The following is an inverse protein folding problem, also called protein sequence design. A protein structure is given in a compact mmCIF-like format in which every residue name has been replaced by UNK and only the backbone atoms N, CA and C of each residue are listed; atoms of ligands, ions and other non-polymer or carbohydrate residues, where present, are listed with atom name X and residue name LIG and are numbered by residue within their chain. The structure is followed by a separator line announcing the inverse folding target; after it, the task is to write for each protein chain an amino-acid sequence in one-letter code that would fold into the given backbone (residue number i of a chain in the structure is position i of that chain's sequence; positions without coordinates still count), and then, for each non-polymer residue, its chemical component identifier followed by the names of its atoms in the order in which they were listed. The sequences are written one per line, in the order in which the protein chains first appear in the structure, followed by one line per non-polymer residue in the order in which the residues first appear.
data_IF_099541258430
#
_entry.id   IF_099541258430
#
_cell.length_a   1.000
_cell.length_b   1.000
_cell.length_c   1.000
_cell.angle_alpha   90.00
_cell.angle_beta   90.00
_cell.angle_gamma   90.00
#
_symmetry.space_group_name_H-M   'P 1'
#
loop_
_entity.id
_entity.type
_entity.pdbx_description
1 polymer ?
#
# COMPACT_ATOMS: atom_id res chain seq x y z
N UNK A 1 11.82 -10.66 3.32
CA UNK A 1 12.57 -9.13 3.55
C UNK A 1 11.96 -7.76 2.88
N UNK A 2 10.88 -8.38 1.74
CA UNK A 2 9.90 -7.29 0.96
C UNK A 2 9.20 -7.04 1.52
N UNK A 3 8.27 -7.69 2.53
CA UNK A 3 7.05 -7.80 2.98
C UNK A 3 6.61 -6.76 4.51
N UNK A 4 7.21 -6.40 4.95
CA UNK A 4 7.30 -5.39 5.76
C UNK A 4 7.25 -3.67 5.32
N UNK A 5 8.13 -3.75 4.07
CA UNK A 5 7.95 -2.77 3.32
C UNK A 5 7.38 -2.39 2.40
N UNK A 6 6.84 -3.67 2.04
CA UNK A 6 5.32 -3.57 1.44
C UNK A 6 3.69 -2.58 2.04
N UNK A 7 4.07 -2.97 3.02
CA UNK A 7 2.92 -2.71 3.83
C UNK A 7 2.70 -1.33 4.23
N UNK A 8 4.08 -0.93 5.14
CA UNK A 8 4.43 0.63 5.17
C UNK A 8 4.28 1.30 3.71
N UNK A 9 4.23 0.76 2.91
CA UNK A 9 4.38 1.53 1.26
C UNK A 9 3.64 1.57 0.77
N UNK A 10 2.12 0.68 1.16
CA UNK A 10 0.79 0.77 0.92
C UNK A 10 -0.21 1.99 1.68
N UNK A 11 0.20 1.49 3.18
CA UNK A 11 -0.16 2.12 4.00
C UNK A 11 -0.10 4.10 3.64
N UNK A 12 1.49 4.25 3.31
CA UNK A 12 2.03 5.57 2.70
C UNK A 12 1.45 6.44 1.87
N UNK A 13 0.98 5.77 0.74
CA UNK A 13 0.41 6.34 -0.36
C UNK A 13 -1.28 6.16 -0.19
N UNK A 14 -1.69 5.51 0.30
CA UNK A 14 -3.36 5.58 0.77
C UNK A 14 -3.66 6.44 1.77
N UNK A 15 -2.76 7.23 2.94
CA UNK A 15 -2.23 8.23 3.40
C UNK A 15 -2.06 9.47 2.28
N UNK A 16 -1.24 9.39 1.85
CA UNK A 16 -1.18 10.93 0.91
C UNK A 16 -2.34 10.95 0.57
N UNK A 17 -3.21 9.85 -0.30
CA UNK A 17 -4.46 10.30 -1.17
C UNK A 17 -5.16 10.75 -0.04
N UNK A 18 -5.15 10.29 0.73
CA UNK A 18 -7.19 10.71 1.89
C UNK A 18 -6.24 11.52 2.58
N UNK A 19 -4.91 12.18 2.73
CA UNK A 19 -4.28 13.36 3.45
C UNK A 19 -4.67 13.11 5.06
N UNK A 20 -4.33 12.06 5.68
CA UNK A 20 -4.43 11.32 6.83
C UNK A 20 -2.65 11.67 7.67
N UNK A 21 -2.63 11.90 9.32
CA UNK A 21 -2.10 12.07 9.94
C UNK A 21 -1.02 13.51 9.72
N UNK A 22 -2.28 14.43 8.60
CA UNK A 22 -1.34 15.76 8.55
C UNK A 22 -2.58 17.14 8.60
N UNK A 23 -3.48 16.48 8.32
CA UNK A 23 -4.87 17.24 8.90
C UNK A 23 -5.80 16.56 9.97
N UNK A 24 -7.21 16.59 9.61
CA UNK A 24 -8.39 16.61 10.71
C UNK A 24 -8.30 15.17 10.74
N UNK A 25 -7.94 14.20 9.58
CA UNK A 25 -8.09 12.59 10.21
C UNK A 25 -6.92 11.68 10.62
N UNK A 26 -7.24 10.83 11.10
CA UNK A 26 -6.15 10.17 11.72
C UNK A 26 -6.80 8.29 11.66
N UNK A 27 -5.91 7.91 11.45
CA UNK A 27 -6.33 6.46 11.89
C UNK A 27 -6.93 6.33 13.22
N UNK A 28 -8.33 5.68 13.81
CA UNK A 28 -8.92 5.63 14.89
C UNK A 28 -9.04 3.62 15.20
N UNK A 29 -9.28 3.08 14.40
CA UNK A 29 -9.27 1.49 14.61
C UNK A 29 -9.35 0.60 13.80
N UNK A 30 -8.86 -0.27 14.04
CA UNK A 30 -8.54 -1.68 13.19
C UNK A 30 -9.15 -2.86 13.66
N UNK A 31 -10.19 -3.88 12.56
CA UNK A 31 -10.40 -5.15 12.96
C UNK A 31 -9.54 -5.88 11.74
N UNK A 32 -9.40 -7.25 12.07
CA UNK A 32 -8.48 -7.97 11.27
C UNK A 32 -8.89 -9.18 11.03
N UNK A 33 -8.64 -10.50 10.57
CA UNK A 33 -8.58 -11.62 10.36
C UNK A 33 -7.81 -12.30 9.32
N UNK A 34 -7.11 -13.27 9.81
CA UNK A 34 -6.28 -14.38 9.24
C UNK A 34 -6.90 -15.55 8.86
N UNK A 35 -6.02 -16.50 7.45
CA UNK A 35 -6.61 -17.36 6.89
C UNK A 35 -5.59 -18.76 7.91
N UNK A 36 -5.84 -19.81 7.78
CA UNK A 36 -4.61 -20.94 8.50
C UNK A 36 -3.35 -20.65 7.62
N UNK A 37 -1.98 -21.04 8.39
CA UNK A 37 -1.00 -20.72 7.92
C UNK A 37 -0.69 -22.17 6.77
N UNK A 38 -0.59 -22.21 6.13
CA UNK A 38 -0.91 -23.63 5.56
C UNK A 38 0.27 -23.37 4.05
N UNK A 39 0.31 -22.46 3.50
CA UNK A 39 1.52 -22.48 2.57
C UNK A 39 2.68 -22.46 2.54
N UNK A 40 3.27 -22.29 3.60
CA UNK A 40 4.95 -22.21 4.21
C UNK A 40 5.26 -23.77 4.08
N UNK A 41 4.46 -24.85 4.87
CA UNK A 41 4.92 -25.84 5.47
C UNK A 41 4.84 -26.41 3.83
N UNK A 42 3.54 -26.12 3.18
CA UNK A 42 2.98 -27.18 1.86
C UNK A 42 4.39 -26.87 0.63
N UNK A 43 4.51 -25.17 0.78
CA UNK A 43 6.01 -25.14 0.20
C UNK A 43 7.45 -25.90 0.54
N UNK A 44 7.53 -26.13 1.71
CA UNK A 44 8.87 -26.59 2.47
C UNK A 44 8.59 -28.16 2.15
N UNK A 45 7.37 -29.31 1.98
CA UNK A 45 7.12 -30.74 2.07
C UNK A 45 7.42 -30.68 0.78
N UNK A 46 7.03 -29.95 -0.37
CA UNK A 46 7.48 -30.03 -2.04
C UNK A 46 8.66 -29.81 -2.06
N UNK A 47 9.31 -28.67 -1.53
CA UNK A 47 10.66 -28.24 -2.01
C UNK A 47 11.79 -28.69 -1.30
N UNK A 48 11.92 -28.89 0.17
CA UNK A 48 12.79 -29.13 0.68
C UNK A 48 13.21 -30.52 1.51
N UNK A 49 14.48 -30.85 2.28
CA UNK A 49 14.81 -32.70 2.37
C UNK A 49 13.47 -32.78 3.54
N UNK A 50 13.09 -34.11 3.72
CA UNK A 50 12.19 -34.01 4.64
C UNK A 50 12.19 -34.02 5.76
N UNK A 51 13.51 -34.07 6.35
CA UNK A 51 13.80 -33.70 7.63
C UNK A 51 14.08 -32.46 7.83
N UNK A 52 13.86 -31.45 6.94
CA UNK A 52 13.91 -29.95 7.16
C UNK A 52 13.22 -29.18 8.16
N UNK A 53 13.27 -28.15 9.00
CA UNK A 53 12.26 -28.48 10.27
C UNK A 53 11.19 -27.38 9.62
N UNK A 54 11.19 -26.74 8.54
CA UNK A 54 10.35 -26.10 7.93
C UNK A 54 8.95 -26.81 8.02
N UNK A 55 9.12 -28.51 7.64
CA UNK A 55 7.80 -29.12 7.18
C UNK A 55 7.55 -29.53 8.60
N UNK A 56 7.30 -29.37 9.52
CA UNK A 56 7.50 -29.23 11.20
C UNK A 56 7.06 -28.58 11.94
N UNK A 57 7.63 -26.72 11.22
CA UNK A 57 7.44 -25.60 12.14
C UNK A 57 6.09 -25.25 12.26
N UNK A 58 5.53 -25.06 13.65
CA UNK A 58 4.23 -24.52 13.43
C UNK A 58 4.16 -22.97 13.35
N UNK A 59 3.99 -22.75 11.66
CA UNK A 59 3.45 -21.42 11.68
C UNK A 59 2.88 -21.00 12.24
N UNK A 60 2.44 -19.54 12.57
CA UNK A 60 1.14 -18.77 12.97
C UNK A 60 0.74 -17.75 12.31
N UNK A 61 1.57 -17.20 11.04
CA UNK A 61 1.13 -15.65 10.54
C UNK A 61 0.42 -16.60 9.27
N UNK A 62 -1.20 -16.24 9.40
CA UNK A 62 -1.73 -16.68 8.42
C UNK A 62 -1.43 -16.22 6.90
N UNK A 63 -1.96 -17.25 5.79
CA UNK A 63 -1.04 -17.08 4.58
C UNK A 63 -1.84 -15.85 4.06
N UNK A 64 -3.66 -15.57 4.37
CA UNK A 64 -3.79 -14.33 3.83
C UNK A 64 -4.63 -13.58 5.34
N UNK A 65 -4.13 -12.39 5.29
CA UNK A 65 -4.54 -11.64 6.60
C UNK A 65 -5.58 -10.62 5.54
N UNK A 66 -6.27 -9.79 6.04
CA UNK A 66 -7.36 -9.07 5.70
C UNK A 66 -7.99 -7.92 6.96
N UNK A 67 -7.34 -6.78 7.34
CA UNK A 67 -7.61 -5.87 7.54
C UNK A 67 -8.64 -4.62 7.28
N UNK A 68 -9.17 -3.96 7.98
CA UNK A 68 -9.97 -3.26 7.95
C UNK A 68 -9.95 -1.54 8.81
N UNK A 69 -9.12 -0.80 8.25
CA UNK A 69 -8.82 0.26 9.17
C UNK A 69 -10.07 1.42 9.24
N UNK A 70 -10.48 1.93 9.97
CA UNK A 70 -11.34 3.08 9.96
C UNK A 70 -10.63 4.44 10.72
N UNK A 71 -10.77 5.28 9.66
CA UNK A 71 -10.61 6.86 9.90
C UNK A 71 -11.19 7.73 11.37
N UNK A 72 -11.14 9.00 11.90
CA UNK A 72 -11.86 9.38 12.43
C UNK A 72 -12.69 10.28 11.69
N UNK A 73 -12.38 10.86 10.61
CA UNK A 73 -13.46 11.62 9.68
C UNK A 73 -14.27 10.46 8.62
N UNK A 74 -14.42 8.88 9.08
CA UNK A 74 -14.96 7.77 8.98
C UNK A 74 -14.55 7.49 7.24
N UNK A 75 -13.62 7.74 6.75
CA UNK A 75 -12.86 6.67 5.82
C UNK A 75 -12.57 5.13 6.15
N UNK A 76 -12.44 4.39 5.37
CA UNK A 76 -12.28 3.22 5.57
C UNK A 76 -11.13 2.47 4.54
N UNK A 77 -9.94 1.88 5.09
CA UNK A 77 -8.86 1.31 4.09
C UNK A 77 -9.32 -0.02 4.51
N UNK A 78 -9.14 -0.85 3.19
CA UNK A 78 -8.99 -2.30 3.41
C UNK A 78 -7.33 -2.74 2.88
N UNK A 79 -6.64 -3.23 3.70
CA UNK A 79 -5.70 -3.78 3.96
C UNK A 79 -5.15 -5.34 3.72
N UNK A 80 -5.15 -6.11 2.50
CA UNK A 80 -4.76 -7.56 2.34
C UNK A 80 -3.09 -7.91 2.47
N UNK A 81 -2.82 -8.79 3.17
CA UNK A 81 -1.58 -9.29 2.84
C UNK A 81 -1.87 -10.65 2.43
N UNK A 82 -1.14 -11.11 1.48
CA UNK A 82 -1.20 -12.07 0.92
C UNK A 82 0.59 -12.64 0.74
N UNK A 83 1.34 -14.09 1.76
CA UNK A 83 2.53 -14.12 1.32
C UNK A 83 2.63 -15.57 0.04
N UNK A 84 1.65 -16.01 0.81
CA UNK A 84 1.87 -18.10 0.02
C UNK A 84 1.45 -18.05 -0.91
N UNK A 85 0.05 -17.45 -1.38
CA UNK A 85 -0.38 -17.81 -2.93
C UNK A 85 0.25 -17.36 -4.10
N UNK A 86 -0.18 -18.67 -5.17
CA UNK A 86 0.64 -18.08 -6.42
C UNK A 86 -0.18 -17.46 -7.65
N UNK A 87 -0.19 -16.25 -7.22
CA UNK A 87 -0.98 -15.37 -7.64
C UNK A 87 0.46 -14.24 -8.73
N UNK A 88 -0.10 -13.58 -9.34
CA UNK A 88 0.53 -12.62 -10.36
C UNK A 88 0.87 -11.52 -9.08
N UNK A 89 2.14 -10.66 -9.54
CA UNK A 89 2.44 -9.83 -8.57
C UNK A 89 0.91 -8.29 -8.63
N UNK A 90 0.81 -8.11 -7.39
CA UNK A 90 -0.66 -6.65 -8.00
C UNK A 90 -0.42 -6.36 -6.37
N UNK A 91 -0.22 -4.61 -6.11
CA UNK A 91 -0.53 -4.03 -4.70
C UNK A 91 -2.59 -3.97 -4.51
N UNK A 92 -3.35 -4.54 -5.10
CA UNK A 92 -4.65 -4.40 -5.09
C UNK A 92 -5.19 -2.92 -4.76
N UNK A 93 -3.97 -1.75 -5.40
CA UNK A 93 -4.95 -0.36 -5.28
C UNK A 93 -5.59 0.21 -5.85
N UNK A 94 -6.80 0.31 -4.99
CA UNK A 94 -8.45 1.16 -5.54
C UNK A 94 -8.73 2.19 -4.70
N UNK A 95 -8.47 3.31 -4.96
CA UNK A 95 -8.88 4.65 -4.26
C UNK A 95 -10.17 5.30 -5.25
N UNK A 96 -10.98 4.95 -4.21
CA UNK A 96 -12.38 5.74 -4.58
C UNK A 96 -12.66 7.51 -3.81
N UNK A 97 -12.86 7.87 -4.81
CA UNK A 97 -13.43 9.33 -4.65
C UNK A 97 -14.18 9.84 -4.68
N UNK A 98 -15.56 10.90 -4.70
CA UNK A 98 -16.44 10.99 -4.83
C UNK A 98 -17.07 11.63 -6.34
N UNK A 99 -15.46 11.97 -7.02
CA UNK A 99 -15.19 12.36 -8.15
C UNK A 99 -14.40 11.43 -9.06
N UNK A 100 -14.30 10.66 -8.80
CA UNK A 100 -13.46 9.42 -9.24
C UNK A 100 -13.06 7.75 -8.57
N UNK A 101 -12.42 7.07 -9.89
CA UNK A 101 -11.41 5.92 -8.92
C UNK A 101 -10.37 5.70 -9.54
N UNK A 102 -9.50 5.72 -8.91
CA UNK A 102 -8.08 4.91 -9.49
C UNK A 102 -7.74 3.45 -9.09
N UNK A 103 -7.61 2.57 -10.17
CA UNK A 103 -7.08 1.44 -9.83
C UNK A 103 -5.73 0.67 -10.47
N UNK A 104 -4.98 0.11 -9.78
CA UNK A 104 -3.55 -0.29 -10.25
C UNK A 104 -3.08 -1.67 -9.73
N UNK A 105 -2.75 -2.49 -10.48
CA UNK A 105 -2.03 -2.65 -11.42
C UNK A 105 -3.22 -3.81 -12.04
N UNK A 106 -2.95 -3.56 -13.59
CA UNK A 106 -2.81 -2.31 -14.07
C UNK A 106 -3.73 -1.27 -13.57
N UNK A 107 -2.95 -0.06 -14.13
CA UNK A 107 -3.43 1.55 -14.08
C UNK A 107 -4.65 1.44 -14.97
N UNK A 108 -6.05 2.12 -14.39
CA UNK A 108 -6.78 2.32 -14.83
C UNK A 108 -7.75 3.56 -14.01
N UNK A 109 -8.18 4.34 -14.42
CA UNK A 109 -9.34 5.14 -13.87
C UNK A 109 -10.82 5.21 -14.31
N UNK A 110 -11.65 5.85 -13.52
CA UNK A 110 -13.36 6.08 -13.96
C UNK A 110 -13.04 7.39 -13.14
N UNK A 111 -14.06 8.13 -13.69
CA UNK A 111 -15.00 9.51 -12.91
C UNK A 111 -15.39 10.54 -14.32
N UNK A 112 -16.51 11.47 -13.66
CA UNK A 112 -17.44 12.19 -14.58
C UNK A 112 -17.02 13.02 -15.34
N UNK A 113 -15.08 13.46 -14.76
CA UNK A 113 -14.32 14.66 -15.16
C UNK A 113 -13.80 14.22 -16.13
N UNK A 114 -13.23 12.54 -16.51
CA UNK A 114 -12.17 11.83 -16.79
C UNK A 114 -13.14 11.32 -18.20
N UNK A 115 -11.96 11.45 -19.45
CA UNK A 115 -12.26 10.78 -20.49
C UNK A 115 -13.80 11.12 -20.89
N UNK A 116 -14.56 10.48 -21.69
CA UNK A 116 -16.28 10.70 -22.23
C UNK A 116 -17.24 10.83 -21.21
N UNK A 117 -17.03 11.34 -19.52
CA UNK A 117 -17.90 11.40 -18.57
C UNK A 117 -18.54 10.01 -18.42
N UNK A 118 -18.23 8.65 -18.99
CA UNK A 118 -18.54 7.96 -18.24
C UNK A 118 -18.28 6.59 -17.39
N UNK A 119 -18.24 7.29 -16.40
CA UNK A 119 -17.95 6.67 -15.13
C UNK A 119 -18.12 4.90 -14.60
N UNK A 120 -18.74 4.38 -15.54
CA UNK A 120 -19.06 2.87 -15.68
C UNK A 120 -18.09 2.33 -15.88
N UNK A 121 -17.31 2.65 -16.86
CA UNK A 121 -16.08 2.33 -17.78
C UNK A 121 -15.00 2.76 -17.42
N UNK A 122 -14.11 1.87 -17.35
CA UNK A 122 -12.57 2.16 -17.03
C UNK A 122 -11.89 2.68 -18.22
N UNK A 123 -11.21 3.79 -17.76
CA UNK A 123 -10.21 4.46 -19.00
C UNK A 123 -9.07 3.89 -18.77
N UNK A 124 -8.26 2.83 -19.48
CA UNK A 124 -7.42 1.65 -19.53
C UNK A 124 -6.19 1.73 -20.75
N UNK A 125 -5.34 1.29 -20.40
CA UNK A 125 -4.24 1.16 -21.47
C UNK A 125 -3.69 2.19 -22.08
N UNK A 126 -2.15 2.34 -22.47
CA UNK A 126 -1.06 3.37 -22.60
C UNK A 126 -1.80 4.66 -23.64
N UNK A 127 -2.49 4.59 -24.28
CA UNK A 127 -3.16 5.27 -25.27
C UNK A 127 -3.71 6.15 -24.61
N UNK A 128 -5.03 5.63 -23.80
CA UNK A 128 -6.12 6.52 -23.40
C UNK A 128 -5.65 7.36 -22.01
N UNK A 129 -4.63 6.70 -21.27
CA UNK A 129 -4.50 7.11 -19.97
C UNK A 129 -3.08 8.28 -20.27
N UNK A 130 -2.83 8.24 -21.61
CA UNK A 130 -2.05 9.48 -21.67
C UNK A 130 -1.88 11.50 -21.65
N UNK A 131 -3.24 11.49 -22.08
CA UNK A 131 -4.14 12.26 -21.74
C UNK A 131 -3.96 12.92 -20.25
N UNK A 132 -4.77 11.74 -19.36
CA UNK A 132 -4.34 11.54 -18.08
C UNK A 132 -3.35 11.93 -16.87
N UNK A 133 -2.09 11.38 -18.03
CA UNK A 133 -0.94 11.33 -17.07
C UNK A 133 -0.54 13.07 -17.63
N UNK A 134 -0.22 13.39 -18.84
CA UNK A 134 0.05 14.73 -19.17
C UNK A 134 -0.56 15.60 -17.85
N UNK A 135 -2.28 15.36 -18.17
CA UNK A 135 -3.08 16.56 -16.83
C UNK A 135 -2.53 16.11 -15.36
N UNK A 136 -2.49 15.22 -15.01
CA UNK A 136 -2.42 14.81 -13.49
C UNK A 136 -1.08 14.66 -12.71
N UNK A 137 -0.08 13.99 -13.48
CA UNK A 137 0.87 13.60 -13.09
C UNK A 137 1.48 14.37 -12.25
N UNK A 138 2.26 14.69 -10.91
CA UNK A 138 2.90 14.82 -10.12
C UNK A 138 3.55 16.22 -10.72
N UNK A 139 4.24 17.16 -10.55
CA UNK A 139 4.82 18.24 -10.94
C UNK A 139 6.55 17.12 -10.48
N UNK A 140 6.95 16.51 -9.57
CA UNK A 140 7.80 16.58 -9.24
C UNK A 140 8.42 15.31 -10.54
N UNK A 141 7.23 14.16 -10.28
CA UNK A 141 7.69 13.86 -11.56
C UNK A 141 8.03 14.13 -12.79
N UNK A 142 6.85 15.45 -13.35
CA UNK A 142 6.98 15.89 -14.32
C UNK A 142 8.79 16.96 -14.89
N UNK A 143 8.99 16.97 -13.06
CA UNK A 143 10.29 18.01 -13.31
C UNK A 143 11.60 16.69 -13.55
N UNK A 144 11.41 15.07 -13.18
CA UNK A 144 12.73 14.35 -12.59
C UNK A 144 12.50 13.08 -13.33
N UNK A 145 11.54 12.93 -13.55
CA UNK A 145 10.97 11.40 -14.15
C UNK A 145 11.57 11.19 -14.83
N UNK A 146 11.53 11.54 -16.21
CA UNK A 146 12.98 11.34 -17.17
C UNK A 146 14.11 10.44 -16.86
N UNK A 147 15.41 11.66 -15.94
CA UNK A 147 16.25 11.66 -15.65
C UNK A 147 16.34 10.25 -14.68
N UNK A 148 15.08 10.11 -13.31
CA UNK A 148 14.33 9.20 -12.59
C UNK A 148 14.60 7.64 -12.78
N UNK A 149 13.88 7.55 -14.33
CA UNK A 149 14.26 6.73 -15.28
C UNK A 149 15.29 6.04 -15.49
N UNK A 150 16.06 7.22 -16.20
CA UNK A 150 17.41 6.59 -16.38
C UNK A 150 18.38 5.77 -15.59
N UNK A 151 18.01 6.80 -14.16
CA UNK A 151 19.11 6.54 -13.28
C UNK A 151 18.60 4.61 -12.99
N UNK A 152 17.73 4.08 -13.26
CA UNK A 152 17.30 3.04 -12.32
C UNK A 152 16.12 3.02 -11.16
N UNK A 153 16.36 1.78 -10.33
CA UNK A 153 15.85 1.64 -9.25
C UNK A 153 14.49 1.51 -8.68
N UNK A 154 13.58 0.53 -9.08
CA UNK A 154 12.26 0.39 -9.18
C UNK A 154 11.44 0.91 -9.71
N UNK A 155 12.03 1.45 -11.12
CA UNK A 155 11.65 2.23 -12.27
C UNK A 155 11.46 3.90 -12.13
N UNK A 156 12.97 4.63 -11.00
CA UNK A 156 12.97 5.54 -10.71
C UNK A 156 12.57 6.31 -9.83
N UNK A 157 11.96 5.21 -8.70
CA UNK A 157 11.21 5.58 -7.38
C UNK A 157 12.09 5.82 -7.01
N UNK A 158 13.22 5.13 -6.42
CA UNK A 158 14.73 5.40 -5.58
C UNK A 158 15.33 6.49 -6.04
N UNK A 159 15.57 6.78 -6.89
CA UNK A 159 15.81 8.46 -7.37
C UNK A 159 15.11 9.32 -6.66
N UNK A 160 13.64 9.49 -7.41
CA UNK A 160 13.16 10.57 -7.06
C UNK A 160 13.35 10.91 -5.08
N UNK A 161 12.99 10.09 -4.60
CA UNK A 161 12.99 9.80 -2.94
C UNK A 161 14.51 10.21 -2.48
N UNK A 162 15.24 9.42 -3.15
CA UNK A 162 16.89 10.03 -2.58
C UNK A 162 17.03 11.63 -2.68
N UNK A 163 16.54 12.10 -4.12
CA UNK A 163 16.51 13.23 -4.71
C UNK A 163 15.61 14.39 -3.46
N UNK A 164 14.50 13.76 -3.50
CA UNK A 164 13.49 14.77 -2.39
C UNK A 164 14.61 15.35 -0.76
N UNK A 165 14.75 13.76 -0.14
CA UNK A 165 15.78 13.69 0.74
C UNK A 165 16.62 14.84 0.80
N UNK A 166 17.70 15.09 -0.27
CA UNK A 166 18.75 15.84 -0.34
C UNK A 166 18.32 17.19 -0.87
N UNK A 167 17.30 17.30 -1.42
CA UNK A 167 16.85 18.52 -1.90
C UNK A 167 16.05 19.31 -0.41
N UNK A 168 15.46 18.24 0.10
CA UNK A 168 15.08 19.13 1.76
C UNK A 168 16.34 19.35 2.41
N UNK A 169 16.80 18.92 3.01
CA UNK A 169 17.82 18.70 3.49
C UNK A 169 19.20 19.59 3.10
N UNK A 170 19.18 20.46 2.31
CA UNK A 170 19.84 21.19 1.33
C UNK A 170 18.94 22.70 1.75
N UNK A 171 17.60 22.87 1.57
CA UNK A 171 16.91 23.56 1.60
C UNK A 171 16.23 23.96 2.97
N UNK A 172 16.93 23.22 4.19
CA UNK A 172 16.11 23.37 5.38
C UNK A 172 14.68 23.19 5.72
N UNK A 173 13.86 22.44 4.43
CA UNK A 173 12.70 22.17 4.11
C UNK A 173 11.98 20.93 4.90
N UNK A 174 10.88 20.96 5.76
CA UNK A 174 10.58 19.52 6.34
C UNK A 174 10.52 18.13 5.38
N UNK A 175 10.69 17.46 5.54
CA UNK A 175 10.79 16.24 5.05
C UNK A 175 9.76 15.68 4.68
N UNK A 176 9.31 15.04 3.21
CA UNK A 176 7.61 14.61 2.71
C UNK A 176 7.31 13.67 3.59
N UNK A 177 8.24 12.73 4.42
CA UNK A 177 7.62 11.80 5.64
C UNK A 177 8.79 12.11 6.84
N UNK A 178 7.74 11.96 8.26
CA UNK A 178 8.19 12.32 9.32
C UNK A 178 8.04 11.53 10.28
N UNK A 179 8.55 11.05 11.55
CA UNK A 179 8.81 9.98 12.16
C UNK A 179 7.21 9.38 12.40
N UNK A 180 6.77 10.71 12.93
CA UNK A 180 5.05 10.46 13.41
C UNK A 180 4.38 9.64 12.34
N UNK A 181 4.28 10.10 10.85
CA UNK A 181 3.58 9.17 10.42
C UNK A 181 4.41 7.56 10.06
N UNK A 182 5.39 7.65 10.39
CA UNK A 182 5.82 6.42 9.92
C UNK A 182 5.79 5.16 10.75
N UNK A 183 5.44 5.85 12.40
CA UNK A 183 5.01 5.59 13.49
C UNK A 183 3.65 4.69 13.45
N UNK A 184 2.65 5.54 13.19
CA UNK A 184 1.35 5.92 12.68
C UNK A 184 1.48 4.26 11.61
N UNK A 185 1.76 4.36 10.41
CA UNK A 185 1.93 3.33 9.44
C UNK A 185 2.74 1.74 10.24
N UNK A 186 3.66 1.85 10.50
CA UNK A 186 3.86 0.74 11.26
C UNK A 186 3.35 0.29 12.46
N UNK A 187 2.20 1.22 12.95
CA UNK A 187 0.95 0.27 14.10
C UNK A 187 0.50 -0.69 13.85
N UNK A 188 -0.23 -0.43 12.55
CA UNK A 188 -1.15 -1.71 11.75
C UNK A 188 -0.59 -3.18 11.86
N UNK A 189 0.65 -3.33 12.24
CA UNK A 189 0.98 -4.77 12.32
C UNK A 189 0.37 -5.07 13.43
N UNK A 190 1.63 -4.89 14.76
CA UNK A 190 0.80 -5.06 16.26
C UNK A 190 -0.62 -5.14 16.33
N UNK A 191 -1.64 -4.05 16.01
CA UNK A 191 -2.84 -3.15 16.17
C UNK A 191 -3.72 -5.33 15.07
N UNK A 192 -3.31 -5.16 14.39
CA UNK A 192 -4.30 -6.34 13.95
C UNK A 192 -3.54 -7.69 14.11
N UNK A 193 -2.21 -7.91 14.49
CA UNK A 193 -2.34 -9.31 15.38
C UNK A 193 -2.83 -9.28 16.85
N UNK A 194 -3.01 -8.43 17.25
CA UNK A 194 -3.76 -7.95 18.37
C UNK A 194 -5.37 -8.43 18.19
N UNK A 195 -6.01 -8.25 16.99
CA UNK A 195 -7.29 -8.17 16.70
C UNK A 195 -7.93 -9.55 16.26
N UNK A 196 -6.68 -9.74 15.47
CA UNK A 196 -6.81 -11.59 15.23
C UNK A 196 -6.65 -12.33 16.57
N UNK A 197 -6.03 -12.14 17.41
CA UNK A 197 -5.75 -12.73 18.56
C UNK A 197 -7.03 -12.85 19.07
N UNK A 198 -7.79 -11.49 19.39
CA UNK A 198 -9.28 -11.45 20.25
C UNK A 198 -10.29 -11.76 19.03
N UNK A 199 -9.73 -12.61 18.05
CA UNK A 199 -11.33 -13.34 17.20
C UNK A 199 -11.83 -11.78 16.07
N UNK A 200 -10.80 -10.97 16.26
CA UNK A 200 -11.04 -9.56 14.56
C UNK A 200 -11.91 -8.51 15.82
N UNK A 201 -11.91 -9.09 17.12
CA UNK A 201 -12.47 -7.33 17.66
C UNK A 201 -11.37 -6.34 17.04
N UNK A 202 -12.46 -5.15 17.43
CA UNK A 202 -11.69 -3.98 16.44
C UNK A 202 -10.59 -3.63 17.93
N UNK A 203 -9.89 -2.65 17.45
CA UNK A 203 -8.65 -2.50 18.08
C UNK A 203 -8.24 -1.05 17.91
N UNK A 204 -8.26 -0.21 19.02
CA UNK A 204 -8.21 1.06 19.25
C UNK A 204 -6.55 1.51 18.49
N UNK A 205 -6.16 2.73 17.83
CA UNK A 205 -5.03 3.23 17.39
C UNK A 205 -4.70 4.19 18.54
N UNK A 206 -3.47 4.47 19.40
CA UNK A 206 -2.88 4.88 19.94
C UNK A 206 -3.34 5.93 20.14
N UNK A 207 -3.22 7.31 20.69
CA UNK A 207 -3.26 8.76 20.34
C UNK A 207 -2.23 9.16 20.02
#
# INVERSE_FOLDING_TARGET
EIMPSLVGSEMCIRDRYMNLERGEDRFCRVAAFASPALGRNAYAKKHLPADHRWNNTPFICGDMNTAVVKTQLGRTILVQLDETSPRPYSRANLIQGTEGTLAGFPTRVAGEKLGNGNYHEWIEGREKLAAIYEKYDHPLWKRIGELATKMGGHGGMDFVMLSRIVECLRNGEPMDQNVYEGASWSSLLPLTARSIAQGGMPVEFPD
#
